data_IF_051792079151
#
_entry.id   IF_051792079151
#
_cell.length_a   1.000
_cell.length_b   1.000
_cell.length_c   1.000
_cell.angle_alpha   90.00
_cell.angle_beta   90.00
_cell.angle_gamma   90.00
#
_symmetry.space_group_name_H-M   'P 1'
#
loop_
_entity.id
_entity.type
_entity.pdbx_description
1 polymer ?
#
# COMPACT_ATOMS: atom_id res chain seq x y z
N UNK A 1 5.04 5.56 -5.77
CA UNK A 1 4.06 4.93 -5.31
C UNK A 1 4.86 3.64 -4.57
N UNK A 2 6.16 3.08 -4.93
CA UNK A 2 7.08 2.64 -4.61
C UNK A 2 7.78 2.81 -3.44
N UNK A 3 7.98 3.79 -3.03
CA UNK A 3 8.57 4.02 -1.62
C UNK A 3 7.33 3.87 -0.43
N UNK A 4 6.38 4.60 -0.66
CA UNK A 4 5.63 4.35 0.39
C UNK A 4 4.77 2.44 0.34
N UNK A 5 4.56 1.94 -0.27
CA UNK A 5 4.46 0.50 -0.40
C UNK A 5 5.44 -0.07 0.25
N UNK A 6 7.17 0.04 -0.64
CA UNK A 6 7.94 -0.51 0.50
C UNK A 6 8.04 0.00 2.06
N UNK A 7 7.48 0.85 2.50
CA UNK A 7 7.90 1.69 3.79
C UNK A 7 6.52 0.70 4.62
N UNK A 8 5.56 0.36 4.08
CA UNK A 8 4.25 -0.40 4.64
C UNK A 8 4.44 -1.68 4.86
N UNK A 9 4.84 -2.77 3.58
CA UNK A 9 5.73 -4.11 3.56
C UNK A 9 6.63 -4.12 4.63
N UNK A 10 7.75 -3.26 4.77
CA UNK A 10 8.59 -2.86 5.74
C UNK A 10 8.44 -3.06 6.76
N UNK A 11 7.59 -2.37 6.93
CA UNK A 11 6.75 -2.37 8.49
C UNK A 11 6.39 -3.80 9.29
N UNK A 12 5.48 -4.18 8.24
CA UNK A 12 4.98 -5.24 8.73
C UNK A 12 5.67 -6.65 8.64
N UNK A 13 6.42 -6.61 7.90
CA UNK A 13 7.62 -7.50 7.94
C UNK A 13 8.74 -7.82 9.06
N UNK A 14 8.92 -6.46 9.45
CA UNK A 14 9.90 -5.78 10.31
C UNK A 14 9.00 -6.01 12.30
N UNK A 15 7.72 -6.17 11.68
CA UNK A 15 6.81 -5.95 12.79
C UNK A 15 6.83 -7.15 13.25
N UNK A 16 6.59 -8.43 12.05
CA UNK A 16 6.35 -10.09 11.97
C UNK A 16 7.89 -10.75 12.70
N UNK A 17 9.11 -10.26 12.22
CA UNK A 17 10.11 -10.63 11.94
C UNK A 17 10.89 -10.37 13.44
N UNK A 18 10.24 -8.78 13.99
CA UNK A 18 10.72 -8.46 15.30
C UNK A 18 10.08 -9.07 16.72
N UNK A 19 8.79 -9.20 16.15
CA UNK A 19 8.12 -10.04 17.26
C UNK A 19 8.45 -11.05 17.45
N UNK A 20 8.67 -12.31 16.33
CA UNK A 20 9.25 -13.19 16.62
C UNK A 20 10.47 -13.12 17.04
N UNK A 21 11.82 -12.54 17.09
CA UNK A 21 12.82 -12.17 17.30
C UNK A 21 12.61 -12.14 18.64
N UNK A 22 11.77 -11.29 18.94
CA UNK A 22 12.01 -11.19 20.49
C UNK A 22 10.89 -11.86 21.92
N UNK A 23 10.10 -13.14 21.14
CA UNK A 23 9.45 -14.18 21.69
C UNK A 23 10.81 -14.79 22.09
N UNK A 24 11.34 -14.95 21.00
CA UNK A 24 12.37 -16.07 21.35
C UNK A 24 13.45 -15.88 21.48
N UNK A 25 14.60 -14.95 21.53
CA UNK A 25 15.80 -14.36 22.50
C UNK A 25 15.63 -13.46 23.12
N UNK A 26 14.14 -13.18 23.69
CA UNK A 26 14.38 -11.91 24.42
C UNK A 26 14.26 -10.92 24.25
N UNK A 27 13.37 -9.50 24.68
CA UNK A 27 13.71 -8.02 24.38
C UNK A 27 14.89 -7.43 24.30
N UNK A 28 16.01 -8.32 24.80
CA UNK A 28 17.25 -7.67 24.98
C UNK A 28 17.03 -6.84 26.04
N UNK A 29 18.81 -6.20 26.31
CA UNK A 29 18.66 -5.05 27.29
C UNK A 29 18.13 -3.87 27.27
N UNK A 30 17.73 -3.52 25.65
CA UNK A 30 17.49 -2.53 25.53
C UNK A 30 15.59 -2.16 25.48
N UNK A 31 15.18 -3.31 25.95
CA UNK A 31 13.83 -3.30 26.26
C UNK A 31 12.72 -3.98 24.71
N UNK A 32 11.52 -4.23 24.59
CA UNK A 32 10.46 -4.44 23.70
C UNK A 32 10.50 -3.46 22.52
N UNK A 33 10.12 -2.26 22.97
CA UNK A 33 10.06 -1.12 21.85
C UNK A 33 11.44 -0.85 21.26
N UNK A 34 12.31 -0.84 21.67
CA UNK A 34 13.57 -0.57 21.01
C UNK A 34 14.18 -1.98 19.89
N UNK A 35 14.11 -2.38 20.17
CA UNK A 35 14.29 -3.93 19.70
C UNK A 35 13.42 -3.88 18.41
N UNK A 36 12.24 -3.90 18.85
CA UNK A 36 10.77 -3.76 17.87
C UNK A 36 11.36 -2.74 16.93
N UNK A 37 10.97 -1.49 17.11
CA UNK A 37 11.51 -0.59 16.42
C UNK A 37 12.63 -0.85 15.41
N UNK A 38 13.56 -1.29 16.09
CA UNK A 38 14.76 -1.38 15.03
C UNK A 38 14.68 -2.21 13.77
N UNK A 39 14.20 -4.00 13.99
CA UNK A 39 13.37 -4.25 13.05
C UNK A 39 12.24 -3.80 12.08
N UNK A 40 11.30 -3.24 12.44
CA UNK A 40 10.44 -2.39 11.95
C UNK A 40 11.20 -1.26 10.76
N UNK A 41 12.36 -0.57 11.51
CA UNK A 41 12.67 0.90 10.61
C UNK A 41 14.22 0.37 9.59
N UNK A 42 14.09 -0.72 9.95
CA UNK A 42 15.98 -1.66 9.28
C UNK A 42 14.88 -1.67 8.04
N UNK A 43 13.91 -2.86 8.07
CA UNK A 43 12.73 -3.92 6.89
C UNK A 43 12.50 -2.65 6.20
N UNK A 44 11.70 -1.35 6.49
CA UNK A 44 11.16 -0.09 6.21
C UNK A 44 11.96 0.73 5.26
N UNK A 45 13.16 0.42 5.79
CA UNK A 45 14.29 1.71 5.05
C UNK A 45 14.77 0.90 3.77
N UNK A 46 14.92 0.03 4.01
CA UNK A 46 15.49 -1.43 2.58
C UNK A 46 14.78 -1.54 1.66
N UNK A 47 12.99 -2.33 2.24
CA UNK A 47 12.47 -2.20 1.32
C UNK A 47 11.88 -1.01 0.59
N UNK A 48 11.50 0.48 1.15
CA UNK A 48 11.08 1.56 0.73
C UNK A 48 12.34 2.29 -0.44
N UNK A 49 13.72 1.82 0.17
CA UNK A 49 14.69 2.10 -0.94
C UNK A 49 14.72 1.47 -2.50
N UNK A 50 14.75 0.15 -2.56
CA UNK A 50 14.53 -0.74 -3.36
C UNK A 50 13.41 -0.50 -3.67
N UNK A 51 12.04 -0.38 -3.64
CA UNK A 51 11.24 -0.37 -4.17
C UNK A 51 10.89 1.11 -4.58
N UNK A 52 11.53 2.21 -4.10
CA UNK A 52 11.66 3.44 -4.50
C UNK A 52 12.63 3.72 -6.01
N UNK A 53 13.64 2.85 -6.01
CA UNK A 53 14.05 3.13 -7.62
C UNK A 53 14.13 1.71 -8.29
N UNK A 54 13.35 0.95 -7.43
CA UNK A 54 12.21 0.35 -8.89
C UNK A 54 11.19 0.89 -9.53
N UNK A 55 10.01 1.54 -8.23
CA UNK A 55 9.23 2.32 -9.09
C UNK A 55 9.75 3.80 -10.28
N UNK A 56 11.08 3.97 -9.70
CA UNK A 56 11.62 4.95 -10.95
C UNK A 56 11.81 3.93 -11.95
N UNK A 57 12.36 3.01 -12.35
CA UNK A 57 12.87 2.25 -13.42
C UNK A 57 11.87 1.77 -13.76
N UNK A 58 10.71 1.58 -13.09
CA UNK A 58 9.13 0.98 -13.61
C UNK A 58 8.22 1.89 -14.61
N UNK A 59 8.90 3.48 -14.24
CA UNK A 59 7.98 4.42 -14.91
C UNK A 59 6.65 4.66 -14.38
N UNK A 60 6.14 4.22 -13.10
CA UNK A 60 4.85 3.79 -12.33
C UNK A 60 4.65 5.51 -12.64
N UNK A 61 5.12 6.52 -13.13
CA UNK A 61 4.35 7.83 -13.02
C UNK A 61 3.91 8.33 -14.55
N UNK A 62 3.94 8.24 -15.40
CA UNK A 62 3.45 8.27 -17.01
C UNK A 62 2.99 7.25 -17.66
N UNK A 63 1.55 6.90 -16.93
CA UNK A 63 0.82 6.02 -18.40
C UNK A 63 0.27 7.66 -18.73
N UNK A 64 -0.09 8.17 -19.94
CA UNK A 64 -0.90 9.18 -20.05
C UNK A 64 -2.18 8.88 -20.10
N UNK A 65 -3.21 9.98 -19.88
CA UNK A 65 -4.44 9.41 -18.94
C UNK A 65 -5.09 8.58 -20.35
N UNK A 66 -4.98 9.14 -21.69
CA UNK A 66 -5.26 8.17 -22.66
C UNK A 66 -5.17 6.71 -22.74
N UNK A 67 -3.71 6.29 -22.42
CA UNK A 67 -3.47 4.98 -21.91
C UNK A 67 -4.24 4.27 -20.74
N UNK A 68 -4.00 4.93 -19.70
CA UNK A 68 -5.08 4.39 -18.64
C UNK A 68 -6.72 4.50 -18.72
N UNK A 69 -7.16 5.20 -19.56
CA UNK A 69 -8.66 5.48 -20.24
C UNK A 69 -8.85 3.99 -21.14
N UNK A 70 -7.59 3.31 -22.10
CA UNK A 70 -6.84 2.38 -22.90
C UNK A 70 -6.98 1.25 -22.81
N UNK A 71 -6.31 1.30 -21.51
CA UNK A 71 -6.77 -0.04 -20.38
C UNK A 71 -8.04 -0.24 -19.70
N UNK A 72 -8.44 0.56 -19.36
CA UNK A 72 -9.76 0.75 -18.85
C UNK A 72 -11.05 -0.03 -19.81
N UNK A 73 -11.37 0.33 -20.89
CA UNK A 73 -11.47 -0.46 -22.30
C UNK A 73 -11.51 -1.40 -22.49
N UNK A 74 -9.93 -2.44 -22.80
CA UNK A 74 -9.43 -3.41 -22.56
C UNK A 74 -9.85 -4.43 -21.60
N UNK A 75 -10.13 -3.55 -20.59
CA UNK A 75 -10.28 -4.72 -19.42
C UNK A 75 -11.82 -5.08 -19.30
N UNK A 76 -12.10 -6.23 -19.31
CA UNK A 76 -13.05 -7.53 -19.59
C UNK A 76 -14.52 -6.46 -19.15
N UNK A 77 -15.70 -6.02 -19.75
CA UNK A 77 -16.77 -5.47 -19.01
C UNK A 77 -17.63 -5.81 -17.61
N UNK A 78 -16.94 -7.05 -17.34
CA UNK A 78 -17.33 -7.65 -15.99
C UNK A 78 -16.76 -6.70 -15.10
N UNK A 79 -15.46 -5.99 -15.12
CA UNK A 79 -15.08 -5.43 -14.39
C UNK A 79 -15.45 -4.12 -14.40
N UNK A 80 -15.89 -3.19 -15.07
CA UNK A 80 -16.59 -2.08 -15.69
C UNK A 80 -18.17 -1.85 -15.08
N UNK A 81 -19.30 -2.67 -14.78
CA UNK A 81 -20.46 -2.88 -14.29
C UNK A 81 -20.26 -2.98 -12.49
N UNK A 82 -18.80 -3.39 -11.68
CA UNK A 82 -18.88 -3.02 -10.85
C UNK A 82 -18.36 -1.55 -9.94
N UNK A 83 -17.52 -0.84 -11.06
CA UNK A 83 -16.84 0.06 -10.49
C UNK A 83 -18.35 1.17 -11.29
N UNK A 84 -19.30 0.73 -12.06
CA UNK A 84 -20.09 2.25 -12.26
C UNK A 84 -21.30 1.95 -11.34
N UNK A 85 -21.40 0.77 -11.00
CA UNK A 85 -22.23 0.37 -9.75
C UNK A 85 -22.01 1.09 -8.17
N UNK A 86 -20.86 0.95 -7.63
CA UNK A 86 -20.54 1.99 -6.97
C UNK A 86 -20.28 3.22 -7.22
N UNK A 87 -20.39 3.88 -8.02
CA UNK A 87 -20.42 5.09 -8.29
C UNK A 87 -21.58 6.13 -8.48
N UNK A 88 -22.71 4.83 -8.73
CA UNK A 88 -24.29 5.17 -8.88
C UNK A 88 -24.67 5.15 -7.45
N UNK A 89 -24.03 4.01 -6.44
CA UNK A 89 -24.77 4.21 -5.42
C UNK A 89 -24.15 5.24 -4.53
N UNK A 90 -22.98 5.65 -4.90
CA UNK A 90 -22.35 7.12 -3.93
C UNK A 90 -23.35 8.31 -4.57
N UNK A 91 -23.47 8.40 -6.21
CA UNK A 91 -24.36 9.23 -6.27
C UNK A 91 -25.64 9.75 -5.81
N UNK A 92 -26.25 8.49 -5.46
CA UNK A 92 -27.67 8.41 -5.08
C UNK A 92 -27.92 8.70 -3.15
N UNK A 93 -27.07 8.06 -2.61
CA UNK A 93 -26.57 8.48 -1.34
C UNK A 93 -26.33 9.74 -0.54
N UNK A 94 -25.50 10.81 -1.91
CA UNK A 94 -25.19 12.53 -2.03
C UNK A 94 -26.49 12.99 -2.30
N UNK A 95 -27.27 12.72 -2.86
CA UNK A 95 -28.41 13.14 -3.75
C UNK A 95 -29.27 13.47 -2.31
N UNK A 96 -29.51 11.80 -1.50
CA UNK A 96 -30.28 11.30 -0.46
C UNK A 96 -29.65 12.64 0.36
N UNK A 97 -28.70 12.82 1.32
CA UNK A 97 -28.30 13.64 1.95
C UNK A 97 -27.96 14.81 1.93
N UNK A 98 -28.96 15.64 0.32
CA UNK A 98 -29.30 17.28 0.47
C UNK A 98 -30.75 17.27 0.05
N UNK A 99 -31.37 16.05 0.04
CA UNK A 99 -33.06 15.95 0.72
C UNK A 99 -33.68 16.07 1.77
N UNK A 100 -32.18 15.70 3.21
CA UNK A 100 -32.20 15.78 4.40
C UNK A 100 -31.82 17.18 5.08
#
# INVERSE_FOLDING_TARGET
MGAMMGAGVGLTIGFIFGSYSIIRGGSGPRGFIVTLSQYMLSSAATFSFFLAIGSVIRNDSILPPRMEAARLQLLSPAIRSREEGAALIKARWETEKRQH
#
